data_IF_937502656628
#
_entry.id   IF_937502656628
#
_cell.length_a   1.000
_cell.length_b   1.000
_cell.length_c   1.000
_cell.angle_alpha   90.00
_cell.angle_beta   90.00
_cell.angle_gamma   90.00
#
_symmetry.space_group_name_H-M   'P 1'
#
loop_
_entity.id
_entity.type
_entity.pdbx_description
1 polymer ?
#
# COMPACT_ATOMS: atom_id res chain seq x y z
N UNK A 1 6.09 -26.63 5.64
CA UNK A 1 5.85 -26.35 4.80
C UNK A 1 7.04 -26.83 3.46
N UNK A 2 6.68 -27.19 2.07
CA UNK A 2 7.70 -27.76 1.52
C UNK A 2 8.43 -26.84 0.68
N UNK A 3 9.73 -26.97 0.93
CA UNK A 3 11.02 -26.56 0.81
C UNK A 3 10.71 -26.12 -1.21
N UNK A 4 10.36 -24.63 -2.02
CA UNK A 4 10.08 -24.15 -2.94
C UNK A 4 11.79 -24.80 -3.26
N UNK A 5 11.45 -25.72 -4.65
CA UNK A 5 11.98 -25.57 -5.89
C UNK A 5 12.54 -24.77 -6.80
N UNK A 6 13.77 -24.72 -7.55
CA UNK A 6 13.81 -23.79 -8.81
C UNK A 6 14.77 -24.54 -9.88
N UNK A 7 14.40 -24.55 -10.90
CA UNK A 7 15.31 -25.02 -12.07
C UNK A 7 16.65 -24.03 -11.66
N UNK A 8 17.49 -24.90 -12.41
CA UNK A 8 19.11 -24.92 -12.20
C UNK A 8 19.00 -23.71 -13.54
N UNK A 9 20.12 -22.98 -13.53
CA UNK A 9 20.11 -22.38 -15.15
C UNK A 9 21.84 -21.96 -14.59
N UNK A 10 22.37 -21.68 -16.12
CA UNK A 10 24.23 -22.13 -16.36
C UNK A 10 24.24 -21.71 -17.81
N UNK A 11 25.73 -21.26 -17.53
CA UNK A 11 26.48 -21.15 -19.61
C UNK A 11 26.16 -22.70 -19.91
N UNK A 12 26.92 -24.10 -19.37
CA UNK A 12 27.35 -24.96 -19.96
C UNK A 12 26.58 -26.58 -19.22
N UNK A 13 26.24 -27.50 -19.59
CA UNK A 13 25.59 -28.93 -18.91
C UNK A 13 26.77 -29.07 -17.89
N UNK A 14 26.37 -29.75 -17.06
CA UNK A 14 27.93 -30.33 -16.27
C UNK A 14 28.37 -31.65 -16.92
N UNK A 15 29.68 -31.92 -16.82
CA UNK A 15 30.41 -33.10 -17.19
C UNK A 15 31.14 -33.96 -16.27
N UNK A 16 30.79 -35.15 -16.22
CA UNK A 16 32.08 -35.39 -15.35
C UNK A 16 32.48 -37.05 -15.46
N UNK A 17 33.74 -37.92 -15.35
CA UNK A 17 33.65 -39.07 -15.73
C UNK A 17 33.29 -40.42 -14.90
N UNK A 18 32.77 -41.29 -15.31
CA UNK A 18 32.06 -42.43 -14.57
C UNK A 18 32.83 -43.84 -14.02
N UNK A 19 32.53 -44.19 -13.51
CA UNK A 19 34.06 -45.16 -12.98
C UNK A 19 34.55 -46.32 -14.14
N UNK A 20 33.83 -46.04 -15.40
CA UNK A 20 34.57 -46.71 -16.54
C UNK A 20 35.30 -45.92 -17.25
N UNK A 21 35.27 -44.62 -16.88
CA UNK A 21 36.61 -43.87 -17.56
C UNK A 21 35.75 -43.10 -18.65
N UNK A 22 34.60 -42.93 -18.86
CA UNK A 22 33.60 -42.43 -19.87
C UNK A 22 33.14 -40.97 -19.51
N UNK A 23 33.29 -40.27 -20.13
CA UNK A 23 32.50 -38.76 -20.15
C UNK A 23 31.00 -38.82 -20.05
N UNK A 24 30.22 -38.47 -19.04
CA UNK A 24 28.75 -38.11 -19.47
C UNK A 24 28.41 -36.67 -19.23
N UNK A 25 27.94 -36.60 -20.04
CA UNK A 25 27.34 -35.12 -20.22
C UNK A 25 25.64 -34.84 -19.28
N UNK A 26 25.14 -34.15 -18.32
CA UNK A 26 24.40 -34.13 -17.71
C UNK A 26 23.74 -32.68 -17.86
N UNK A 27 22.54 -32.35 -18.45
CA UNK A 27 22.03 -31.24 -18.82
C UNK A 27 21.45 -30.02 -17.59
N UNK A 28 21.63 -29.37 -17.49
CA UNK A 28 21.14 -28.29 -16.35
C UNK A 28 19.41 -28.50 -15.89
N UNK A 29 18.86 -29.20 -16.96
CA UNK A 29 17.30 -28.98 -16.62
C UNK A 29 17.00 -30.58 -15.63
N UNK A 30 18.56 -31.23 -16.09
CA UNK A 30 18.68 -32.52 -14.53
C UNK A 30 18.56 -32.03 -13.20
N UNK A 31 18.84 -30.88 -12.60
CA UNK A 31 19.07 -30.11 -11.35
C UNK A 31 17.86 -29.26 -10.95
N UNK A 32 17.80 -29.00 -9.68
CA UNK A 32 17.00 -28.08 -9.09
C UNK A 32 17.46 -27.74 -8.13
N UNK A 33 17.12 -26.41 -7.29
CA UNK A 33 17.72 -25.84 -6.33
C UNK A 33 16.65 -25.99 -5.34
N UNK A 34 17.22 -26.83 -3.95
CA UNK A 34 15.55 -27.00 -3.34
C UNK A 34 16.15 -25.89 -1.92
N UNK A 35 15.54 -24.66 -1.42
CA UNK A 35 16.52 -24.09 -0.88
C UNK A 35 17.91 -22.95 -0.98
N UNK A 36 19.00 -23.38 0.00
CA UNK A 36 20.21 -23.29 -0.88
C UNK A 36 20.86 -24.22 -1.09
N UNK A 37 20.47 -25.69 -1.23
CA UNK A 37 20.89 -26.21 -1.86
C UNK A 37 20.71 -26.93 -3.48
N UNK A 38 21.95 -27.45 -4.22
CA UNK A 38 21.40 -27.96 -5.41
C UNK A 38 21.26 -29.43 -5.22
N UNK A 39 20.28 -29.75 -6.07
CA UNK A 39 19.63 -31.68 -5.83
C UNK A 39 19.88 -31.80 -7.90
N UNK A 40 19.92 -33.27 -7.63
CA UNK A 40 19.58 -33.90 -8.86
C UNK A 40 18.05 -34.31 -8.83
N UNK A 41 17.40 -33.76 -9.78
CA UNK A 41 15.40 -34.63 -10.12
C UNK A 41 15.96 -35.88 -10.07
N UNK A 42 14.75 -36.10 -9.36
CA UNK A 42 14.01 -37.76 -8.92
C UNK A 42 13.80 -38.78 -10.41
N UNK A 43 13.51 -38.19 -11.63
CA UNK A 43 13.82 -38.25 -12.49
C UNK A 43 14.77 -38.73 -13.56
N UNK A 44 15.67 -38.07 -13.15
CA UNK A 44 17.66 -38.10 -13.81
C UNK A 44 18.03 -39.54 -12.60
N UNK A 45 17.67 -39.51 -11.32
CA UNK A 45 18.46 -40.51 -10.33
C UNK A 45 18.83 -41.60 -10.72
N UNK A 46 17.54 -42.56 -11.71
CA UNK A 46 17.68 -43.93 -12.11
C UNK A 46 18.66 -44.08 -13.31
N UNK A 47 19.55 -43.22 -13.73
CA UNK A 47 20.08 -42.65 -14.63
C UNK A 47 21.99 -43.06 -13.85
N UNK A 48 21.86 -43.31 -13.13
CA UNK A 48 22.78 -42.50 -12.48
C UNK A 48 23.18 -43.72 -11.06
N UNK A 49 24.73 -44.35 -11.03
CA UNK A 49 24.87 -44.96 -9.60
C UNK A 49 24.61 -44.28 -8.52
N UNK A 50 25.05 -45.01 -6.86
CA UNK A 50 25.29 -43.74 -6.28
C UNK A 50 26.54 -43.05 -6.06
N UNK A 51 27.79 -43.21 -6.77
CA UNK A 51 28.98 -42.79 -6.90
C UNK A 51 28.83 -41.57 -7.94
N UNK A 52 28.01 -41.83 -8.94
CA UNK A 52 27.90 -40.36 -10.18
C UNK A 52 27.59 -39.83 -9.61
N UNK A 53 25.90 -40.37 -8.82
CA UNK A 53 25.58 -38.85 -8.13
C UNK A 53 26.19 -38.02 -7.49
N UNK A 54 26.86 -38.91 -6.30
CA UNK A 54 27.74 -38.00 -5.54
C UNK A 54 28.77 -37.14 -6.20
N UNK A 55 29.29 -37.54 -7.01
CA UNK A 55 30.81 -36.76 -7.96
C UNK A 55 29.32 -35.74 -8.51
N UNK A 56 28.41 -35.48 -9.45
CA UNK A 56 27.84 -35.18 -10.35
C UNK A 56 26.94 -34.06 -9.05
N UNK A 57 26.69 -34.57 -7.83
CA UNK A 57 26.32 -33.22 -6.94
C UNK A 57 27.35 -32.22 -6.39
N UNK A 58 28.55 -33.13 -6.34
CA UNK A 58 29.70 -32.58 -6.03
C UNK A 58 30.04 -31.42 -6.87
N UNK A 59 30.25 -31.78 -8.01
CA UNK A 59 30.47 -30.43 -9.37
C UNK A 59 29.36 -29.54 -9.46
N UNK A 60 28.43 -29.76 -9.63
CA UNK A 60 27.02 -28.71 -9.59
C UNK A 60 27.47 -27.77 -8.30
N UNK A 61 27.39 -28.36 -7.16
CA UNK A 61 27.73 -27.49 -5.62
C UNK A 61 29.09 -26.78 -6.13
N UNK A 62 29.88 -27.33 -6.26
CA UNK A 62 31.54 -26.53 -6.46
C UNK A 62 31.00 -25.31 -8.04
N UNK A 63 30.06 -25.85 -8.58
CA UNK A 63 29.94 -24.37 -9.83
C UNK A 63 29.07 -23.70 -9.25
N UNK A 64 27.75 -23.63 -8.30
CA UNK A 64 26.81 -23.16 -7.71
C UNK A 64 28.11 -22.06 -6.71
N UNK A 65 28.82 -22.75 -5.93
CA UNK A 65 29.48 -22.03 -5.48
C UNK A 65 30.32 -20.62 -5.82
N UNK A 66 30.79 -20.97 -6.95
CA UNK A 66 31.51 -19.82 -7.84
C UNK A 66 30.77 -19.03 -8.83
N UNK A 67 28.91 -19.16 -8.94
CA UNK A 67 28.69 -18.47 -9.22
C UNK A 67 27.91 -18.53 -11.10
N UNK A 68 28.69 -19.83 -11.47
CA UNK A 68 28.68 -20.77 -12.77
C UNK A 68 26.86 -20.89 -12.95
N UNK A 69 26.27 -21.30 -11.85
CA UNK A 69 24.75 -22.14 -12.01
C UNK A 69 24.30 -21.43 -10.54
N UNK A 70 22.80 -21.17 -11.00
CA UNK A 70 22.50 -19.62 -10.50
C UNK A 70 20.66 -20.20 -10.60
N UNK A 71 19.89 -19.64 -9.37
CA UNK A 71 18.43 -19.86 -9.74
C UNK A 71 18.22 -18.98 -10.95
N UNK A 72 17.17 -19.19 -12.03
CA UNK A 72 17.02 -18.38 -12.77
C UNK A 72 16.63 -17.14 -12.15
N UNK A 73 16.73 -15.78 -12.48
CA UNK A 73 16.11 -14.71 -12.13
C UNK A 73 14.83 -14.36 -11.71
N UNK A 74 14.57 -14.05 -10.49
CA UNK A 74 13.36 -13.52 -10.56
C UNK A 74 12.85 -13.30 -10.90
N UNK A 75 11.22 -12.75 -12.11
CA UNK A 75 11.33 -11.83 -12.94
C UNK A 75 10.76 -10.66 -11.74
N UNK A 76 10.49 -9.48 -12.26
CA UNK A 76 10.34 -8.21 -11.22
C UNK A 76 8.94 -8.47 -11.24
N UNK A 77 8.36 -8.09 -9.74
CA UNK A 77 6.94 -8.22 -9.92
C UNK A 77 6.04 -7.43 -10.82
N UNK A 78 4.88 -7.62 -11.32
CA UNK A 78 3.98 -6.83 -12.03
C UNK A 78 2.90 -6.49 -11.76
N UNK A 79 2.88 -4.94 -12.36
CA UNK A 79 1.95 -4.17 -11.96
C UNK A 79 0.78 -4.79 -12.21
N UNK A 80 -0.41 -5.34 -11.37
CA UNK A 80 -1.70 -5.96 -11.57
C UNK A 80 -2.54 -4.95 -11.21
N UNK A 81 -2.44 -4.14 -10.58
CA UNK A 81 -3.71 -3.12 -10.45
C UNK A 81 -3.03 -1.61 -10.25
N UNK A 82 -3.96 -0.49 -10.64
CA UNK A 82 -3.25 0.85 -10.47
C UNK A 82 -4.22 1.39 -9.23
N UNK A 83 -4.14 2.56 -8.21
CA UNK A 83 -4.59 2.73 -7.74
C UNK A 83 -4.83 4.24 -7.40
N UNK A 84 -5.79 5.19 -7.56
CA UNK A 84 -5.09 6.57 -7.50
C UNK A 84 -6.77 6.99 -6.54
N UNK A 85 -5.84 8.55 -5.85
CA UNK A 85 -6.16 8.94 -4.96
C UNK A 85 -7.56 9.59 -5.32
N UNK A 86 -9.00 9.86 -5.11
CA UNK A 86 -9.84 10.40 -5.46
C UNK A 86 -9.96 11.63 -5.25
N UNK A 87 -9.21 11.92 -4.59
CA UNK A 87 -8.83 13.57 -3.99
C UNK A 87 -7.02 14.11 -4.38
N UNK A 88 -7.62 15.69 -4.97
CA UNK A 88 -5.73 15.64 -5.01
C UNK A 88 -5.67 16.34 -3.68
N UNK A 89 -4.14 16.34 -3.33
CA UNK A 89 -3.95 16.51 -1.92
C UNK A 89 -2.19 16.57 -2.05
N UNK A 90 -1.56 17.25 -0.82
CA UNK A 90 0.03 16.92 -0.15
C UNK A 90 0.54 16.23 -0.98
N UNK A 91 1.92 16.10 -1.57
CA UNK A 91 2.44 14.57 -1.43
C UNK A 91 2.14 13.50 -0.72
N UNK A 92 1.87 12.71 -1.05
CA UNK A 92 1.91 11.28 -0.05
C UNK A 92 0.30 11.19 0.57
N UNK A 93 -0.80 12.10 0.59
CA UNK A 93 -1.87 12.06 1.00
C UNK A 93 -2.35 11.25 2.19
N UNK A 94 -1.31 10.49 3.21
CA UNK A 94 -1.07 9.83 3.80
C UNK A 94 -2.38 8.24 3.21
N UNK A 95 -2.62 7.94 2.13
CA UNK A 95 -3.53 7.42 1.99
C UNK A 95 -2.59 5.73 1.97
N UNK A 96 -3.06 4.50 2.51
CA UNK A 96 -2.63 3.07 2.20
C UNK A 96 -3.72 2.37 1.93
N UNK A 97 -3.69 1.74 0.52
CA UNK A 97 -4.68 0.84 0.32
C UNK A 97 -4.07 -0.75 0.16
N UNK A 98 -5.20 -1.38 1.07
CA UNK A 98 -4.81 -3.08 1.50
C UNK A 98 -5.75 -4.00 0.67
N UNK A 99 -5.04 -4.92 -0.06
CA UNK A 99 -5.42 -5.72 -0.80
C UNK A 99 -5.39 -7.24 -0.16
N UNK A 100 -6.86 -7.85 -0.12
CA UNK A 100 -6.77 -9.47 -0.28
C UNK A 100 -7.18 -10.08 -1.53
N UNK A 101 -6.99 -11.29 -2.04
CA UNK A 101 -7.38 -11.79 -2.73
C UNK A 101 -8.11 -12.78 -2.76
N UNK A 102 -8.85 -13.82 -2.69
CA UNK A 102 -9.15 -14.99 -3.03
C UNK A 102 -8.29 -16.42 -3.41
N UNK A 103 -8.11 -16.96 -2.51
CA UNK A 103 -7.17 -18.12 -2.98
C UNK A 103 -7.96 -19.25 -3.55
N UNK A 104 -7.16 -19.79 -4.50
CA UNK A 104 -8.19 -20.67 -5.49
C UNK A 104 -9.18 -20.74 -6.38
N UNK A 105 -9.39 -19.58 -6.21
CA UNK A 105 -10.88 -19.08 -7.14
C UNK A 105 -9.99 -18.64 -8.96
N UNK A 106 -10.64 -19.07 -9.88
CA UNK A 106 -10.35 -18.83 -11.49
C UNK A 106 -9.96 -16.84 -11.40
N UNK A 107 -9.01 -16.58 -12.25
CA UNK A 107 -8.30 -15.03 -11.97
C UNK A 107 -9.04 -14.18 -12.07
N UNK A 108 -10.10 -14.75 -13.18
CA UNK A 108 -11.39 -13.69 -13.70
C UNK A 108 -12.75 -13.77 -12.61
N UNK A 109 -12.81 -14.76 -11.65
CA UNK A 109 -13.62 -14.93 -10.71
C UNK A 109 -13.42 -14.77 -9.17
N UNK A 110 -11.72 -15.09 -8.98
CA UNK A 110 -11.32 -14.24 -7.89
C UNK A 110 -11.88 -13.03 -7.33
N UNK A 111 -12.55 -13.22 -6.29
CA UNK A 111 -12.85 -11.82 -5.51
C UNK A 111 -11.58 -10.78 -4.88
N UNK A 112 -11.50 -10.08 -4.96
CA UNK A 112 -10.99 -8.75 -4.87
C UNK A 112 -11.18 -8.03 -3.59
N UNK A 113 -10.74 -7.86 -1.94
CA UNK A 113 -11.23 -7.14 -1.14
C UNK A 113 -10.31 -5.94 -0.77
N UNK A 114 -10.28 -4.95 -1.17
CA UNK A 114 -9.93 -3.71 -0.87
C UNK A 114 -10.42 -3.24 0.65
N UNK A 115 -9.22 -2.25 0.95
CA UNK A 115 -9.57 -1.64 2.10
C UNK A 115 -8.62 -0.31 1.91
N UNK A 116 -9.05 0.93 2.55
CA UNK A 116 -8.20 2.01 2.37
C UNK A 116 -8.27 2.89 3.91
N UNK A 117 -7.09 3.24 4.14
CA UNK A 117 -7.20 4.04 5.00
C UNK A 117 -6.56 5.62 4.58
N UNK A 118 -7.33 6.67 5.49
CA UNK A 118 -5.92 8.03 5.19
C UNK A 118 -6.01 8.78 6.23
N UNK A 119 -4.82 9.05 6.51
CA UNK A 119 -4.57 9.58 8.36
C UNK A 119 -3.48 10.88 7.54
N UNK A 120 -4.19 11.71 7.99
CA UNK A 120 -3.69 13.38 7.76
C UNK A 120 -3.07 13.86 9.75
N UNK A 121 -2.10 14.63 9.47
CA UNK A 121 -1.70 15.38 10.66
C UNK A 121 -0.97 16.31 9.74
N UNK A 122 -1.75 17.67 11.21
CA UNK A 122 -1.68 18.53 11.09
C UNK A 122 -0.24 19.29 12.15
N UNK A 123 0.97 19.58 12.70
CA UNK A 123 1.37 19.57 13.81
C UNK A 123 2.04 21.15 14.12
N UNK A 124 1.96 21.76 15.21
CA UNK A 124 2.67 23.00 15.45
C UNK A 124 1.47 24.30 15.16
N UNK A 125 0.46 24.06 15.21
CA UNK A 125 -0.53 24.65 15.06
C UNK A 125 -0.88 25.66 16.60
N UNK A 126 -0.40 27.36 16.39
CA UNK A 126 -0.48 27.99 17.67
C UNK A 126 -1.80 28.28 17.63
N UNK A 127 -2.52 28.74 16.73
CA UNK A 127 -3.94 29.41 16.98
C UNK A 127 -4.67 28.75 15.88
N UNK A 128 -6.49 29.54 16.62
CA UNK A 128 -6.99 29.04 14.87
C UNK A 128 -6.55 29.66 13.58
N UNK A 129 -5.69 30.87 13.43
CA UNK A 129 -5.63 31.19 12.02
C UNK A 129 -4.48 30.38 11.70
N UNK A 130 -3.20 29.73 12.47
CA UNK A 130 -2.45 28.88 12.47
C UNK A 130 -3.16 27.32 10.90
N UNK A 131 -4.23 27.14 12.11
CA UNK A 131 -4.96 26.20 11.93
C UNK A 131 -6.03 26.02 10.17
N UNK A 132 -5.98 27.25 10.19
CA UNK A 132 -7.28 27.95 8.95
C UNK A 132 -6.22 27.87 7.82
N UNK A 133 -4.52 27.97 8.11
CA UNK A 133 -4.00 28.35 6.91
C UNK A 133 -3.27 27.09 6.49
N UNK A 134 -3.12 26.04 7.94
CA UNK A 134 -2.37 24.87 7.35
C UNK A 134 -3.36 23.34 6.72
N UNK A 135 -4.88 23.65 7.69
CA UNK A 135 -5.70 22.60 7.09
C UNK A 135 -6.37 23.16 5.97
N UNK A 136 -6.56 24.62 5.79
CA UNK A 136 -7.46 25.09 4.83
C UNK A 136 -8.97 25.50 5.41
N UNK A 137 -9.68 26.08 5.01
CA UNK A 137 -11.17 26.49 5.37
C UNK A 137 -12.35 26.12 4.13
N UNK A 138 -13.05 25.51 4.95
CA UNK A 138 -14.46 25.07 4.72
C UNK A 138 -15.38 25.69 2.63
N UNK A 139 -14.86 26.95 2.61
CA UNK A 139 -15.29 28.16 1.68
C UNK A 139 -14.61 29.44 1.86
N UNK A 140 -13.13 28.95 1.04
CA UNK A 140 -12.40 29.95 0.81
C UNK A 140 -12.59 31.15 0.11
N UNK A 141 -12.17 32.40 0.05
CA UNK A 141 -12.85 33.41 -1.07
C UNK A 141 -11.53 33.58 -2.28
N UNK A 142 -10.60 32.93 -1.85
CA UNK A 142 -9.40 33.06 -3.22
C UNK A 142 -8.84 34.78 -3.43
N UNK A 143 -8.85 35.26 -2.23
CA UNK A 143 -8.16 36.75 -2.03
C UNK A 143 -6.74 36.17 -1.31
N UNK A 144 -6.18 37.39 -2.31
CA UNK A 144 -4.53 36.97 -2.08
C UNK A 144 -4.28 37.45 -0.36
N UNK A 145 -3.61 36.15 0.18
CA UNK A 145 -3.67 36.23 1.87
C UNK A 145 -4.45 35.17 2.67
N UNK A 146 -5.67 35.06 2.21
CA UNK A 146 -6.88 34.64 2.46
C UNK A 146 -6.11 32.91 2.93
N UNK A 147 -7.11 32.26 3.59
CA UNK A 147 -6.22 30.69 3.98
C UNK A 147 -7.06 30.11 2.76
N UNK A 148 -6.24 28.86 2.24
CA UNK A 148 -6.50 28.15 0.79
C UNK A 148 -7.72 27.21 1.21
N UNK A 149 -8.02 26.61 0.09
CA UNK A 149 -9.65 25.85 0.40
C UNK A 149 -8.60 24.41 1.16
N UNK A 150 -9.69 23.30 2.00
CA UNK A 150 -8.88 22.50 2.82
C UNK A 150 -8.58 21.06 1.98
N UNK A 151 -7.76 20.32 1.27
CA UNK A 151 -7.33 19.55 0.47
C UNK A 151 -7.16 17.77 1.40
N UNK A 152 -7.15 17.90 2.75
CA UNK A 152 -7.30 16.52 3.57
C UNK A 152 -8.50 16.48 4.13
N UNK A 153 -8.77 15.65 4.62
CA UNK A 153 -9.79 15.31 5.48
C UNK A 153 -11.26 16.20 6.55
N UNK A 154 -10.54 17.29 7.01
CA UNK A 154 -11.28 18.13 7.48
C UNK A 154 -10.97 19.49 6.59
N UNK A 155 -12.01 20.67 7.19
CA UNK A 155 -11.32 21.71 6.90
C UNK A 155 -11.84 23.03 8.11
N UNK A 156 -11.16 23.54 8.70
CA UNK A 156 -11.68 24.64 9.32
C UNK A 156 -12.90 25.44 9.03
N UNK A 157 -13.52 25.74 9.52
CA UNK A 157 -15.36 26.46 9.31
C UNK A 157 -14.58 27.89 9.06
N UNK A 158 -14.92 28.42 7.97
CA UNK A 158 -14.54 29.77 7.46
C UNK A 158 -14.95 30.94 8.53
N UNK A 159 -14.65 31.72 8.86
CA UNK A 159 -14.75 32.84 10.23
C UNK A 159 -14.81 32.24 11.70
N UNK A 160 -14.79 30.53 11.58
CA UNK A 160 -14.69 30.14 12.84
C UNK A 160 -13.53 30.38 13.87
N UNK A 161 -12.51 30.55 13.39
CA UNK A 161 -11.32 30.90 14.20
C UNK A 161 -11.71 32.21 15.26
N UNK A 162 -11.77 31.80 16.64
CA UNK A 162 -11.76 32.50 17.64
C UNK A 162 -11.08 33.53 17.87
N UNK A 163 -11.14 34.37 19.12
CA UNK A 163 -10.17 35.44 19.67
C UNK A 163 -9.04 34.90 20.57
N UNK A 164 -9.34 33.01 20.80
CA UNK A 164 -8.13 32.80 21.88
C UNK A 164 -6.76 32.51 21.09
N UNK A 165 -5.52 33.09 21.93
CA UNK A 165 -4.55 33.43 21.29
C UNK A 165 -3.60 32.01 22.13
N UNK A 166 -4.63 31.12 22.16
CA UNK A 166 -3.98 29.72 23.18
C UNK A 166 -4.10 28.49 22.35
N UNK A 167 -3.09 27.52 22.60
CA UNK A 167 -3.50 26.25 22.01
C UNK A 167 -4.88 25.69 22.22
N UNK A 168 -5.98 25.07 21.53
CA UNK A 168 -6.69 24.26 21.98
C UNK A 168 -6.21 22.92 22.74
N UNK A 169 -7.03 22.48 23.84
CA UNK A 169 -6.87 21.56 24.70
C UNK A 169 -6.87 20.40 24.05
N UNK A 170 -6.20 18.99 24.56
CA UNK A 170 -6.35 17.71 23.76
C UNK A 170 -7.67 17.23 23.84
N UNK A 171 -8.29 16.57 22.86
CA UNK A 171 -9.63 16.06 22.88
C UNK A 171 -9.43 14.99 21.27
N UNK A 172 -10.42 13.97 21.85
CA UNK A 172 -10.53 13.14 20.89
C UNK A 172 -12.14 12.72 20.39
N UNK A 173 -12.46 12.22 19.53
CA UNK A 173 -13.68 12.40 18.99
C UNK A 173 -13.91 11.42 17.49
N UNK A 174 -14.89 11.89 17.12
CA UNK A 174 -15.53 11.47 15.55
C UNK A 174 -16.36 12.79 15.14
N UNK A 175 -15.96 12.95 14.06
CA UNK A 175 -16.33 13.89 13.36
C UNK A 175 -17.02 13.22 12.33
N UNK A 176 -18.63 13.64 12.54
CA UNK A 176 -19.88 12.89 11.34
C UNK A 176 -19.73 13.84 10.15
N UNK A 177 -20.32 13.73 9.08
CA UNK A 177 -21.27 14.47 8.45
C UNK A 177 -22.06 15.57 8.85
N UNK A 178 -21.60 16.89 8.48
CA UNK A 178 -22.02 18.05 8.54
C UNK A 178 -22.03 18.32 10.46
N UNK A 179 -21.13 17.97 10.78
CA UNK A 179 -21.09 18.18 12.12
C UNK A 179 -19.70 19.09 12.69
N UNK A 180 -20.19 20.34 13.22
CA UNK A 180 -19.10 21.05 13.32
C UNK A 180 -18.45 20.42 15.12
N UNK A 181 -17.25 20.58 15.46
CA UNK A 181 -16.66 20.52 16.11
C UNK A 181 -15.93 21.77 16.77
N UNK A 182 -16.34 22.43 17.72
CA UNK A 182 -15.30 23.42 18.55
C UNK A 182 -13.80 22.90 19.06
N UNK A 183 -13.27 23.60 18.69
CA UNK A 183 -11.68 23.23 19.67
C UNK A 183 -11.22 24.41 20.49
N UNK A 184 -11.48 24.23 21.64
CA UNK A 184 -11.38 25.37 22.32
C UNK A 184 -10.32 25.27 23.38
N UNK A 185 -9.33 26.03 24.06
CA UNK A 185 -8.68 26.14 25.08
C UNK A 185 -8.66 25.94 26.62
N UNK A 186 -7.99 26.57 27.30
CA UNK A 186 -8.24 25.93 28.95
C UNK A 186 -9.04 27.13 29.52
N UNK A 187 -9.43 27.63 28.63
CA UNK A 187 -10.31 29.06 29.30
C UNK A 187 -11.94 28.93 28.59
N UNK A 188 -11.91 27.61 28.12
CA UNK A 188 -13.29 27.28 27.43
C UNK A 188 -13.39 28.48 26.30
N UNK A 189 -12.79 29.46 25.72
CA UNK A 189 -12.59 30.00 24.36
C UNK A 189 -11.92 29.03 23.42
N UNK A 190 -13.05 29.13 22.26
CA UNK A 190 -13.16 28.59 21.06
C UNK A 190 -11.49 29.42 20.04
N UNK A 191 -10.80 28.14 20.09
CA UNK A 191 -9.99 28.39 19.04
C UNK A 191 -10.24 28.26 17.64
N UNK A 192 -10.61 27.42 17.22
CA UNK A 192 -11.35 27.19 15.84
C UNK A 192 -12.41 26.07 15.61
N UNK A 193 -13.19 26.04 14.40
CA UNK A 193 -14.11 24.80 14.60
C UNK A 193 -13.76 24.15 13.51
N UNK A 194 -13.61 22.98 13.65
CA UNK A 194 -13.19 22.06 12.72
C UNK A 194 -14.19 20.79 12.10
N UNK A 195 -14.65 20.65 10.55
CA UNK A 195 -15.61 19.50 9.99
C UNK A 195 -14.94 18.99 9.25
N UNK A 196 -15.73 18.05 9.15
CA UNK A 196 -15.48 17.03 7.76
C UNK A 196 -15.40 17.75 6.20
N UNK A 197 -14.22 17.40 5.25
CA UNK A 197 -14.63 18.17 4.03
C UNK A 197 -16.02 17.47 3.16
N UNK A 198 -16.57 18.78 2.30
CA UNK A 198 -17.94 19.15 2.08
C UNK A 198 -18.44 17.83 1.17
N UNK A 199 -17.85 16.91 0.70
CA UNK A 199 -17.61 16.13 0.18
C UNK A 199 -17.82 14.64 0.57
N UNK A 200 -17.39 14.94 2.19
CA UNK A 200 -17.62 13.70 3.04
C UNK A 200 -19.00 13.00 2.66
N UNK A 201 -18.93 11.54 2.90
CA UNK A 201 -19.59 10.82 2.19
C UNK A 201 -20.10 9.38 2.99
N UNK A 202 -18.64 9.18 4.30
CA UNK A 202 -18.75 8.17 5.35
C UNK A 202 -20.01 8.21 6.24
N UNK A 203 -20.46 6.94 6.86
CA UNK A 203 -21.56 7.84 8.02
C UNK A 203 -21.19 7.53 9.17
N UNK A 204 -19.96 6.59 9.39
CA UNK A 204 -19.43 6.64 10.51
C UNK A 204 -18.36 7.66 11.00
N UNK A 205 -18.24 8.34 10.05
CA UNK A 205 -17.23 9.49 10.68
C UNK A 205 -15.58 9.26 10.57
N UNK A 206 -15.33 11.02 10.50
CA UNK A 206 -13.75 10.67 11.16
C UNK A 206 -13.11 10.79 12.47
N UNK A 207 -12.15 9.56 12.61
CA UNK A 207 -11.85 9.38 13.99
C UNK A 207 -10.81 10.77 14.43
N UNK A 208 -11.13 11.64 15.15
CA UNK A 208 -10.00 12.77 15.45
C UNK A 208 -9.09 12.61 16.69
N UNK A 209 -7.88 13.16 17.03
CA UNK A 209 -7.58 13.47 18.05
C UNK A 209 -6.58 14.67 17.60
N UNK A 210 -6.89 15.72 18.85
CA UNK A 210 -5.94 17.06 19.17
C UNK A 210 -5.18 16.95 20.65
N UNK A 211 -3.99 16.82 20.28
CA UNK A 211 -2.38 16.91 21.14
C UNK A 211 -2.18 18.50 21.50
N UNK A 212 -2.42 18.78 22.99
CA UNK A 212 -1.81 19.81 23.25
C UNK A 212 -0.32 19.93 23.35
N UNK A 213 0.80 20.43 22.81
CA UNK A 213 2.07 20.44 22.67
C UNK A 213 2.30 21.96 23.13
N UNK A 214 2.58 22.29 24.60
CA UNK A 214 3.08 23.51 25.00
C UNK A 214 2.44 24.50 24.38
N UNK A 215 2.83 25.90 23.82
CA UNK A 215 2.28 26.76 23.34
C UNK A 215 1.76 26.54 21.92
N UNK A 216 1.68 25.06 21.50
CA UNK A 216 0.89 24.91 19.83
C UNK A 216 0.41 23.40 20.72
N UNK A 217 -0.52 22.84 19.53
CA UNK A 217 -1.23 21.91 19.17
C UNK A 217 -1.15 21.14 17.99
N UNK A 218 -1.04 20.02 17.79
CA UNK A 218 -1.66 19.29 16.93
C UNK A 218 -2.89 18.71 16.72
N UNK A 219 -3.43 18.27 15.23
CA UNK A 219 -4.92 17.33 14.96
C UNK A 219 -4.04 16.32 14.04
N UNK A 220 -4.44 14.86 14.52
CA UNK A 220 -4.44 13.73 13.99
C UNK A 220 -6.13 13.59 13.38
N UNK A 221 -5.93 12.94 12.08
CA UNK A 221 -7.93 12.46 11.69
C UNK A 221 -7.16 11.42 10.92
N UNK A 222 -8.53 10.43 11.00
CA UNK A 222 -8.28 9.01 10.23
C UNK A 222 -9.61 8.48 9.60
N UNK A 223 -9.50 8.38 8.78
CA UNK A 223 -10.30 7.65 7.68
C UNK A 223 -10.30 6.51 7.71
N UNK A 224 -11.22 5.21 7.86
CA UNK A 224 -10.76 4.04 7.64
C UNK A 224 -11.94 3.25 6.90
N UNK A 225 -11.89 2.57 5.47
CA UNK A 225 -13.23 2.28 4.90
C UNK A 225 -13.46 0.91 5.83
N UNK A 226 -12.37 0.38 6.59
CA UNK A 226 -13.19 -0.99 7.03
C UNK A 226 -14.43 -1.14 8.46
N UNK A 227 -14.54 0.62 8.46
CA UNK A 227 -15.02 1.00 10.15
C UNK A 227 -16.60 1.64 9.15
N UNK A 228 -16.73 2.05 8.05
CA UNK A 228 -17.79 2.39 7.77
C UNK A 228 -18.45 1.44 7.27
N UNK A 229 -20.09 2.02 7.92
CA UNK A 229 -21.73 1.09 7.80
C UNK A 229 -21.62 0.99 6.11
N UNK A 230 -21.48 -0.63 5.81
CA UNK A 230 -22.15 -0.69 4.49
C UNK A 230 -20.80 -1.92 3.98
N UNK A 231 -22.04 -2.77 3.00
CA UNK A 231 -21.31 -4.02 2.69
C UNK A 231 -19.61 -4.00 1.37
N UNK A 232 -18.69 -3.66 2.32
CA UNK A 232 -17.56 -4.50 1.51
C UNK A 232 -17.78 -4.97 0.74
N UNK A 233 -18.43 -4.89 -0.82
CA UNK A 233 -18.38 -6.00 -1.66
C UNK A 233 -17.33 -6.31 -2.06
N UNK A 234 -16.87 -7.41 -2.21
CA UNK A 234 -15.26 -7.71 -3.38
C UNK A 234 -15.95 -7.48 -4.69
N UNK A 235 -14.33 -6.47 -5.62
CA UNK A 235 -14.46 -6.34 -6.60
C UNK A 235 -13.96 -8.04 -7.66
N UNK A 236 -14.16 -8.03 -9.14
CA UNK A 236 -12.96 -9.07 -9.67
C UNK A 236 -12.45 -7.52 -10.68
N UNK A 237 -11.60 -8.69 -11.39
CA UNK A 237 -10.58 -8.01 -12.49
C UNK A 237 -11.55 -7.40 -13.28
N UNK A 238 -12.86 -7.78 -13.39
CA UNK A 238 -13.74 -7.51 -14.35
C UNK A 238 -14.59 -6.25 -14.03
N UNK A 239 -14.95 -5.81 -12.72
CA UNK A 239 -15.06 -5.17 -11.66
C UNK A 239 -14.89 -4.13 -11.10
N UNK A 240 -13.42 -3.92 -11.48
CA UNK A 240 -12.60 -2.78 -10.90
C UNK A 240 -13.09 -1.46 -10.55
N UNK A 241 -14.18 -1.33 -11.78
CA UNK A 241 -14.63 0.75 -11.46
C UNK A 241 -15.90 0.29 -10.63
N UNK A 242 -16.23 -0.77 -9.71
CA UNK A 242 -17.34 -1.27 -8.61
C UNK A 242 -17.11 -1.23 -7.18
N UNK A 243 -15.69 -0.12 -7.06
CA UNK A 243 -15.39 -0.48 -5.81
C UNK A 243 -16.08 0.15 -4.73
N UNK A 244 -16.70 -0.78 -3.46
CA UNK A 244 -17.76 -0.04 -2.57
C UNK A 244 -17.26 1.19 -2.11
N UNK A 245 -18.74 2.45 -2.11
CA UNK A 245 -18.67 3.67 -1.88
C UNK A 245 -17.08 3.73 -0.65
N UNK A 246 -17.37 3.04 0.52
CA UNK A 246 -16.51 3.51 1.40
C UNK A 246 -15.04 3.96 0.88
N UNK A 247 -14.48 2.64 0.22
CA UNK A 247 -13.20 2.62 -0.52
C UNK A 247 -12.90 3.52 -2.04
N UNK A 248 -14.54 3.35 -2.57
CA UNK A 248 -14.48 4.94 -3.85
C UNK A 248 -14.29 6.29 -3.36
N UNK A 249 -14.62 6.89 -2.14
CA UNK A 249 -14.55 7.87 -1.45
C UNK A 249 -12.74 7.94 -1.27
N UNK A 250 -12.13 7.51 -0.90
CA UNK A 250 -10.45 7.47 -0.91
C UNK A 250 -9.98 7.55 -2.32
N UNK A 251 -10.69 6.54 -3.28
CA UNK A 251 -9.26 6.10 -4.20
C UNK A 251 -10.09 5.21 -5.12
N UNK A 252 -9.75 5.56 -6.29
CA UNK A 252 -10.01 4.76 -7.26
C UNK A 252 -9.48 3.67 -8.16
N UNK A 253 -9.69 2.17 -8.25
CA UNK A 253 -8.27 1.00 -8.76
C UNK A 253 -9.18 1.11 -10.92
N UNK A 254 -8.04 0.87 -10.92
CA UNK A 254 -8.69 0.40 -12.47
C UNK A 254 -7.00 -0.60 -12.91
N UNK A 255 -7.16 -1.18 -14.75
CA UNK A 255 -5.88 -1.57 -14.70
C UNK A 255 -4.89 -0.87 -15.16
N UNK A 256 -3.75 -1.03 -14.64
CA UNK A 256 -2.28 -0.60 -15.04
C UNK A 256 -1.80 -0.53 -16.98
N UNK A 257 -1.21 0.10 -17.66
CA UNK A 257 -1.05 0.39 -18.93
C UNK A 257 -0.38 -1.04 -19.49
N UNK A 258 -0.23 -1.86 -18.61
CA UNK A 258 -0.09 -3.64 -19.62
C UNK A 258 -1.43 -4.47 -19.22
N UNK A 259 -2.30 -4.04 -18.47
CA UNK A 259 -3.47 -4.81 -18.13
C UNK A 259 -3.42 -5.18 -16.75
N UNK A 260 -4.83 -5.84 -16.16
CA UNK A 260 -4.89 -6.46 -14.76
C UNK A 260 -4.84 -7.56 -14.83
N UNK A 261 -4.11 -8.09 -14.01
CA UNK A 261 -4.29 -8.84 -13.18
C UNK A 261 -4.58 -9.23 -11.32
N UNK A 262 -4.40 -10.28 -10.91
CA UNK A 262 -4.45 -10.66 -9.38
C UNK A 262 -3.59 -10.23 -9.04
N UNK A 263 -3.34 -8.71 -8.00
CA UNK A 263 -2.71 -8.55 -6.87
C UNK A 263 -2.12 -9.79 -5.97
N UNK A 264 -1.07 -10.00 -5.62
CA UNK A 264 -1.09 -10.61 -4.26
C UNK A 264 -1.51 -9.83 -3.26
N UNK A 265 -1.38 -10.15 -2.15
CA UNK A 265 -2.35 -10.00 -0.62
C UNK A 265 -1.11 -9.05 -0.39
N UNK A 266 -1.35 -7.71 -0.37
CA UNK A 266 -0.37 -6.53 0.57
C UNK A 266 -0.97 -5.70 0.35
N UNK A 267 -0.27 -3.97 0.92
CA UNK A 267 -0.66 -3.14 1.24
C UNK A 267 0.41 -2.03 0.07
N UNK A 268 -0.09 -0.59 -0.85
CA UNK A 268 0.29 0.11 -1.33
C UNK A 268 -0.06 1.52 -0.64
N UNK A 269 0.93 1.88 0.09
CA UNK A 269 0.99 3.78 0.15
C UNK A 269 0.59 4.22 -0.77
N UNK A 270 -0.16 5.46 -1.58
CA UNK A 270 -0.32 6.33 -2.60
C UNK A 270 0.99 7.27 -2.17
N UNK A 271 1.83 7.81 -3.52
CA UNK A 271 2.73 9.12 -3.33
C UNK A 271 2.91 9.69 -4.48
N UNK A 272 3.22 10.97 -4.78
CA UNK A 272 3.43 11.68 -5.57
C UNK A 272 1.47 12.51 -5.01
N UNK A 273 1.04 13.39 -6.04
CA UNK A 273 0.34 14.40 -5.55
C UNK A 273 0.77 15.96 -5.81
N UNK A 274 -0.34 16.90 -6.21
CA UNK A 274 -0.08 18.33 -5.82
C UNK A 274 -1.28 18.48 -5.98
N UNK A 275 -1.30 19.86 -5.83
CA UNK A 275 -2.45 20.91 -6.15
C UNK A 275 -3.03 20.37 -7.33
N UNK A 276 -4.11 20.12 -7.29
CA UNK A 276 -4.91 19.46 -8.58
C UNK A 276 -4.48 17.92 -9.00
N UNK A 277 -3.46 17.64 -8.66
CA UNK A 277 -3.00 16.18 -9.43
C UNK A 277 -3.35 14.99 -8.01
N UNK A 278 -3.81 13.99 -8.56
CA UNK A 278 -3.74 13.39 -7.47
C UNK A 278 -2.77 12.31 -7.22
N UNK A 279 -2.51 11.61 -6.31
CA UNK A 279 -1.58 10.66 -5.55
C UNK A 279 -1.78 9.39 -6.29
N UNK A 280 -0.97 8.61 -6.65
CA UNK A 280 -0.84 7.01 -7.57
C UNK A 280 -0.23 6.28 -6.78
N UNK A 281 -0.67 5.12 -6.66
CA UNK A 281 -0.07 3.87 -6.87
C UNK A 281 -0.44 2.20 -7.35
N UNK A 282 0.54 1.43 -7.22
CA UNK A 282 0.85 0.09 -8.18
C UNK A 282 0.30 -0.95 -7.13
N UNK A 283 -0.21 -1.86 -7.02
CA UNK A 283 -0.65 -3.39 -6.21
C UNK A 283 0.37 -4.06 -7.41
N UNK A 284 0.97 -5.22 -6.74
CA UNK A 284 1.81 -6.26 -7.93
C UNK A 284 1.38 -7.89 -7.49
N UNK A 285 1.38 -8.12 -8.78
CA UNK A 285 1.41 -9.94 -8.53
C UNK A 285 2.50 -10.26 -7.51
#
# INVERSE_FOLDING_TARGET
>A
MATATADVIGSTPLSFGNASGAQEVVPLSAFEFSGSDIRLKTAWQGGFDAGEQTTLLAVAKARAAVGELTKPPVPPPAAALAVTAAHAGPEGNGITVSVQVEKNAPALEAEITLSAVEVDTWTGLADGDAAAFRIGVDAPTGADGDPPGATGLIAVKKGSTGASAKPAVAKTGVLKKATDVELKDEDDEVVCTIRPRSDYAGKDGLSYEVTKNGATFSITVTYDSTKEAGTQSPVTLLTLGDVADPVAYLVTVGAPPRGAALPADSSAQLSGGAEGLAAGGLLYT
#
